data_IF_705842996356
#
_entry.id   IF_705842996356
#
_cell.length_a   1.000
_cell.length_b   1.000
_cell.length_c   1.000
_cell.angle_alpha   90.00
_cell.angle_beta   90.00
_cell.angle_gamma   90.00
#
_symmetry.space_group_name_H-M   'P 1'
#
loop_
_entity.id
_entity.type
_entity.pdbx_description
1 polymer ?
#
# COMPACT_ATOMS: atom_id res chain seq x y z
N UNK A 1 13.98 -21.38 -21.67
CA UNK A 1 12.83 -19.87 -22.73
C UNK A 1 14.09 -19.00 -22.12
N UNK A 2 14.15 -17.92 -22.99
CA UNK A 2 14.29 -16.60 -22.75
C UNK A 2 13.54 -15.39 -22.01
N UNK A 3 13.46 -14.36 -21.17
CA UNK A 3 12.32 -13.90 -20.43
C UNK A 3 11.42 -13.03 -22.01
N UNK A 4 12.25 -12.45 -23.31
CA UNK A 4 11.46 -12.01 -24.62
C UNK A 4 10.46 -13.42 -25.16
N UNK A 5 10.86 -14.36 -24.82
CA UNK A 5 10.31 -15.74 -25.60
C UNK A 5 9.16 -16.08 -24.36
N UNK A 6 9.39 -16.06 -22.98
CA UNK A 6 8.14 -15.67 -22.14
C UNK A 6 6.80 -15.31 -22.46
N UNK A 7 7.42 -13.68 -22.70
CA UNK A 7 6.66 -12.83 -23.14
C UNK A 7 4.96 -13.06 -24.46
N UNK A 8 6.04 -13.60 -25.21
CA UNK A 8 5.64 -14.17 -26.17
C UNK A 8 4.66 -15.28 -26.22
N UNK A 9 5.29 -15.81 -25.93
CA UNK A 9 4.23 -17.50 -25.23
C UNK A 9 3.04 -17.18 -24.48
N UNK A 10 3.25 -16.11 -23.91
CA UNK A 10 1.93 -15.82 -22.79
C UNK A 10 1.29 -15.14 -24.02
N UNK A 11 1.42 -14.17 -24.81
CA UNK A 11 0.76 -13.71 -26.06
C UNK A 11 -0.04 -14.66 -27.16
N UNK A 12 0.59 -15.50 -27.25
CA UNK A 12 0.03 -16.95 -27.93
C UNK A 12 -0.95 -17.56 -27.20
N UNK A 13 -1.14 -17.86 -25.90
CA UNK A 13 -1.92 -18.31 -25.39
C UNK A 13 -3.06 -17.86 -24.53
N UNK A 14 -2.68 -16.58 -24.10
CA UNK A 14 -3.81 -15.71 -23.48
C UNK A 14 -3.90 -14.18 -24.49
N UNK A 15 -5.24 -14.46 -25.18
CA UNK A 15 -5.79 -13.40 -26.32
C UNK A 15 -5.47 -12.08 -25.72
N UNK A 16 -6.32 -11.55 -24.67
CA UNK A 16 -6.40 -10.59 -23.82
C UNK A 16 -4.66 -10.08 -23.37
N UNK A 17 -3.68 -10.60 -23.86
CA UNK A 17 -2.68 -10.15 -23.54
C UNK A 17 -1.73 -9.01 -24.12
N UNK A 18 -1.10 -7.84 -23.79
CA UNK A 18 -1.21 -7.10 -24.75
C UNK A 18 0.86 -7.02 -24.57
N UNK A 19 1.41 -7.49 -25.73
CA UNK A 19 2.68 -7.65 -25.86
C UNK A 19 3.57 -6.66 -25.55
N UNK A 20 2.83 -5.60 -26.35
CA UNK A 20 3.42 -3.89 -26.57
C UNK A 20 3.43 -3.50 -25.05
N UNK A 21 2.28 -3.25 -24.34
CA UNK A 21 2.27 -3.15 -22.71
C UNK A 21 3.56 -3.77 -22.27
N UNK A 22 3.61 -5.30 -22.36
CA UNK A 22 5.02 -6.07 -21.75
C UNK A 22 6.11 -5.75 -22.24
N UNK A 23 6.45 -5.11 -23.23
CA UNK A 23 7.63 -4.81 -23.72
C UNK A 23 7.96 -3.64 -23.33
N UNK A 24 6.82 -2.29 -23.30
CA UNK A 24 6.93 -1.32 -22.67
C UNK A 24 7.57 -1.22 -21.22
N UNK A 25 6.88 -2.05 -20.15
CA UNK A 25 6.76 -2.61 -18.60
C UNK A 25 8.10 -2.45 -18.74
N UNK A 26 8.72 -3.86 -19.59
CA UNK A 26 9.97 -4.75 -19.41
C UNK A 26 10.70 -3.69 -19.33
N UNK A 27 11.12 -2.55 -20.40
CA UNK A 27 12.25 -2.09 -20.58
C UNK A 27 11.87 -0.64 -19.21
N UNK A 28 10.90 -0.16 -18.74
CA UNK A 28 10.75 0.69 -17.37
C UNK A 28 11.41 -0.20 -16.07
N UNK A 29 11.43 -1.19 -16.30
CA UNK A 29 11.91 -2.26 -15.20
C UNK A 29 13.14 -2.31 -15.41
N UNK A 30 13.88 -2.12 -16.54
CA UNK A 30 15.22 -2.44 -17.14
C UNK A 30 15.38 -4.09 -16.88
N UNK A 31 14.26 -4.76 -16.97
CA UNK A 31 14.15 -6.60 -16.97
C UNK A 31 14.97 -7.08 -18.39
N UNK A 32 15.68 -7.86 -18.20
CA UNK A 32 17.07 -8.94 -19.03
C UNK A 32 16.19 -9.22 -19.94
N UNK A 33 15.63 -9.07 -21.06
CA UNK A 33 14.74 -9.77 -21.93
C UNK A 33 15.34 -10.83 -22.84
N UNK A 34 17.09 -10.76 -22.74
CA UNK A 34 17.87 -11.88 -23.62
C UNK A 34 18.32 -12.85 -22.44
N UNK A 35 17.90 -12.91 -21.04
CA UNK A 35 17.98 -14.15 -20.35
C UNK A 35 17.04 -14.52 -20.02
N UNK A 36 17.49 -16.09 -19.38
CA UNK A 36 16.72 -17.16 -19.21
C UNK A 36 15.92 -17.40 -18.46
N UNK A 37 14.78 -17.11 -17.88
CA UNK A 37 13.79 -17.10 -16.72
C UNK A 37 14.78 -17.98 -15.68
N UNK A 38 15.06 -19.05 -16.16
CA UNK A 38 15.66 -19.69 -14.61
C UNK A 38 16.86 -19.11 -14.26
N UNK A 39 17.34 -18.21 -14.80
CA UNK A 39 18.90 -17.64 -14.52
C UNK A 39 18.80 -15.81 -13.84
N UNK A 40 17.23 -15.34 -13.97
CA UNK A 40 16.80 -14.09 -13.34
C UNK A 40 17.48 -14.37 -11.91
N UNK A 41 17.41 -13.01 -11.51
CA UNK A 41 17.56 -13.18 -9.41
C UNK A 41 16.16 -12.73 -9.19
N UNK A 42 16.25 -13.21 -7.55
CA UNK A 42 14.84 -12.78 -7.20
C UNK A 42 14.02 -11.62 -7.55
N UNK A 43 14.68 -10.49 -7.69
CA UNK A 43 13.99 -9.23 -7.78
C UNK A 43 13.58 -9.01 -9.18
N UNK A 44 14.75 -10.12 -10.33
CA UNK A 44 13.84 -9.61 -11.57
C UNK A 44 12.77 -10.65 -12.42
N UNK A 45 12.43 -11.78 -11.49
CA UNK A 45 11.56 -13.13 -11.25
C UNK A 45 10.31 -12.37 -10.88
N UNK A 46 10.08 -11.29 -9.92
CA UNK A 46 9.27 -10.61 -9.32
C UNK A 46 8.98 -9.61 -10.47
N UNK A 47 9.78 -8.80 -10.98
CA UNK A 47 9.43 -8.19 -11.74
C UNK A 47 8.90 -9.00 -13.17
N UNK A 48 9.62 -9.99 -13.58
CA UNK A 48 8.42 -10.32 -14.41
C UNK A 48 7.68 -11.18 -14.47
N UNK A 49 6.80 -11.23 -13.32
CA UNK A 49 5.27 -11.44 -12.54
C UNK A 49 4.88 -10.61 -12.67
N UNK A 50 5.32 -8.67 -12.65
CA UNK A 50 4.77 -7.81 -12.64
C UNK A 50 4.32 -7.23 -13.79
N UNK A 51 5.18 -7.61 -14.66
CA UNK A 51 4.94 -7.33 -16.34
C UNK A 51 4.01 -8.50 -16.70
N UNK A 52 4.03 -9.39 -16.51
CA UNK A 52 3.05 -10.71 -17.10
C UNK A 52 1.48 -10.57 -16.44
N UNK A 53 1.06 -10.21 -14.79
CA UNK A 53 0.18 -9.67 -14.38
C UNK A 53 -0.61 -8.41 -14.84
N UNK A 54 0.62 -7.45 -14.86
CA UNK A 54 -0.29 -5.82 -15.38
C UNK A 54 -0.81 -5.81 -17.08
N UNK A 55 0.04 -6.65 -17.99
CA UNK A 55 -0.26 -7.08 -19.53
C UNK A 55 -1.47 -7.99 -19.62
N UNK A 56 -1.56 -8.46 -18.54
CA UNK A 56 -2.88 -9.87 -18.90
C UNK A 56 -3.96 -9.55 -19.58
N UNK A 57 -4.31 -8.03 -19.12
CA UNK A 57 -6.10 -8.06 -19.60
C UNK A 57 -7.17 -7.98 -19.23
N UNK A 58 -7.14 -8.57 -17.83
CA UNK A 58 -7.73 -9.44 -17.02
C UNK A 58 -8.92 -8.26 -16.49
N UNK A 59 -9.89 -8.61 -16.16
CA UNK A 59 -10.60 -7.55 -15.25
C UNK A 59 -10.58 -7.39 -13.61
N UNK A 60 -9.99 -8.33 -13.20
CA UNK A 60 -9.18 -8.69 -12.09
C UNK A 60 -7.50 -9.12 -12.07
N UNK A 61 -6.92 -8.35 -11.28
CA UNK A 61 -5.82 -8.58 -11.00
C UNK A 61 -5.37 -8.78 -9.51
N UNK A 62 -4.64 -9.93 -9.32
CA UNK A 62 -4.78 -10.25 -7.88
C UNK A 62 -2.76 -10.23 -7.58
N UNK A 63 -2.06 -9.20 -6.33
CA UNK A 63 -0.75 -9.22 -6.04
C UNK A 63 -0.82 -9.35 -4.88
N UNK A 64 0.36 -10.85 -4.44
CA UNK A 64 0.44 -11.17 -3.24
C UNK A 64 1.66 -10.83 -3.11
N UNK A 65 2.00 -9.67 -2.03
CA UNK A 65 3.21 -9.36 -1.65
C UNK A 65 4.27 -8.62 -2.79
N UNK A 66 4.10 -8.39 -4.14
CA UNK A 66 4.48 -8.03 -5.29
C UNK A 66 5.92 -7.30 -5.32
N UNK A 67 6.07 -6.27 -4.15
CA UNK A 67 7.45 -5.81 -3.93
C UNK A 67 8.31 -6.42 -3.31
N UNK A 68 7.98 -7.88 -2.65
CA UNK A 68 8.63 -8.28 -1.34
C UNK A 68 10.43 -8.58 -2.74
N UNK A 69 11.65 -8.11 -2.08
CA UNK A 69 12.06 -8.39 -2.90
C UNK A 69 12.88 -7.37 -3.92
N UNK A 70 12.06 -6.33 -4.15
CA UNK A 70 12.38 -5.13 -5.07
C UNK A 70 13.32 -4.00 -4.24
N UNK A 71 14.36 -3.33 -4.71
CA UNK A 71 14.63 -2.14 -4.33
C UNK A 71 13.81 -1.16 -4.47
N UNK A 72 14.17 -0.13 -4.05
CA UNK A 72 12.76 1.28 -3.53
C UNK A 72 12.74 1.44 -4.68
N UNK A 73 13.94 1.97 -6.38
CA UNK A 73 13.48 2.15 -7.11
C UNK A 73 12.64 1.33 -7.89
N UNK A 74 12.54 0.12 -8.04
CA UNK A 74 11.67 -0.75 -8.87
C UNK A 74 10.38 -0.83 -7.97
N UNK A 75 10.03 -0.91 -6.47
CA UNK A 75 8.69 -0.44 -5.85
C UNK A 75 8.08 1.01 -6.51
N UNK A 76 8.76 2.29 -6.19
CA UNK A 76 7.92 2.90 -6.73
C UNK A 76 7.50 3.33 -7.76
N UNK A 77 8.41 2.36 -9.07
CA UNK A 77 8.18 1.96 -10.63
C UNK A 77 6.73 1.05 -10.66
N UNK A 78 6.67 0.42 -9.92
CA UNK A 78 5.44 -0.84 -9.30
C UNK A 78 4.36 0.38 -9.08
N UNK A 79 4.18 0.97 -8.17
CA UNK A 79 3.15 2.08 -7.61
C UNK A 79 2.77 2.86 -8.50
N UNK A 80 4.04 3.72 -9.16
CA UNK A 80 3.41 4.42 -9.93
C UNK A 80 2.74 3.90 -11.45
N UNK A 81 3.16 2.56 -11.85
CA UNK A 81 2.17 2.34 -13.15
C UNK A 81 0.88 1.26 -12.58
N UNK A 82 0.28 1.24 -10.68
CA UNK A 82 -0.88 0.86 -10.33
C UNK A 82 -1.81 1.99 -10.78
N UNK A 83 -1.07 3.48 -9.93
CA UNK A 83 -1.72 4.82 -10.44
C UNK A 83 -1.91 4.67 -11.85
N UNK A 84 -1.10 4.78 -12.62
CA UNK A 84 -1.60 4.93 -13.98
C UNK A 84 -2.40 4.30 -14.55
N UNK A 85 -2.73 2.47 -13.92
CA UNK A 85 -3.61 1.80 -14.98
C UNK A 85 -4.72 1.84 -13.89
N UNK A 86 -4.88 1.68 -12.73
CA UNK A 86 -5.69 1.69 -11.60
C UNK A 86 -7.21 3.01 -12.19
N UNK A 87 -6.52 4.05 -12.89
CA UNK A 87 -7.19 5.66 -12.63
C UNK A 87 -8.09 5.43 -14.04
N UNK A 88 -8.12 4.07 -14.91
CA UNK A 88 -8.74 3.72 -15.90
C UNK A 88 -10.59 3.55 -15.86
N UNK A 89 -10.51 3.07 -14.78
CA UNK A 89 -11.76 2.08 -13.74
C UNK A 89 -11.83 0.61 -14.66
N UNK A 90 -11.26 0.14 -15.47
CA UNK A 90 -11.15 -0.88 -16.04
C UNK A 90 -10.96 -2.02 -15.87
N UNK A 91 -9.66 -2.08 -14.52
CA UNK A 91 -9.31 -3.17 -13.75
C UNK A 91 -9.35 -3.09 -12.66
N UNK A 92 -9.96 -4.11 -11.56
CA UNK A 92 -9.86 -4.00 -9.98
C UNK A 92 -8.41 -4.36 -9.35
N UNK A 93 -7.96 -3.91 -8.89
CA UNK A 93 -6.57 -4.84 -8.53
C UNK A 93 -6.69 -5.12 -6.91
N UNK A 94 -6.59 -6.23 -6.90
CA UNK A 94 -6.11 -6.90 -5.24
C UNK A 94 -4.83 -6.90 -4.62
N UNK A 95 -4.47 -6.05 -3.96
CA UNK A 95 -3.28 -6.05 -3.46
C UNK A 95 -3.26 -6.90 -2.01
N UNK A 96 -2.43 -7.70 -1.45
CA UNK A 96 -1.83 -8.21 -0.27
C UNK A 96 -0.74 -7.65 0.05
N UNK A 97 -0.73 -6.90 1.03
CA UNK A 97 0.38 -6.45 1.19
C UNK A 97 0.75 -5.90 3.10
N UNK A 98 1.88 -6.35 3.79
CA UNK A 98 2.70 -5.64 4.92
C UNK A 98 2.82 -4.19 5.05
N UNK A 99 3.56 -3.90 3.57
CA UNK A 99 3.78 -2.61 3.30
C UNK A 99 2.75 -1.40 3.18
N UNK A 100 2.25 -1.12 3.99
CA UNK A 100 0.53 -0.34 4.17
C UNK A 100 0.98 1.37 3.79
N UNK A 101 1.97 1.43 4.25
CA UNK A 101 2.41 3.25 4.31
C UNK A 101 3.05 3.08 2.74
N UNK A 102 3.44 1.98 2.16
CA UNK A 102 4.04 2.43 0.38
C UNK A 102 2.53 2.33 -0.60
N UNK A 103 1.56 1.65 0.08
CA UNK A 103 0.35 1.12 -1.04
C UNK A 103 -0.96 2.22 -0.52
N UNK A 104 -0.96 3.15 1.02
CA UNK A 104 -1.93 3.62 1.63
C UNK A 104 -2.18 4.87 0.39
N UNK A 105 -1.62 5.28 -1.04
CA UNK A 105 -2.09 5.90 -1.69
C UNK A 105 -2.57 5.65 -2.74
N UNK A 106 -2.86 4.48 -3.18
CA UNK A 106 -3.79 3.76 -3.75
C UNK A 106 -4.52 2.88 -3.60
N UNK A 107 -5.24 2.92 -1.70
CA UNK A 107 -6.09 2.07 -1.69
C UNK A 107 -6.98 2.56 -1.27
N UNK A 108 -7.80 2.32 -2.10
CA UNK A 108 -9.65 3.13 -2.07
C UNK A 108 -10.35 1.86 -0.84
N UNK A 109 -10.77 0.94 -0.69
CA UNK A 109 -11.29 -0.32 -0.26
C UNK A 109 -9.91 -1.06 0.87
N UNK A 110 -9.76 -1.32 2.20
CA UNK A 110 -9.01 -1.52 3.00
C UNK A 110 -9.63 -3.31 3.62
N UNK A 111 -9.31 -4.41 3.40
CA UNK A 111 -9.53 -5.42 4.28
C UNK A 111 -8.61 -6.33 5.14
N UNK A 112 -8.70 -6.00 6.30
CA UNK A 112 -7.63 -6.03 7.47
C UNK A 112 -8.16 -7.66 7.85
N UNK A 113 -7.06 -8.67 8.03
CA UNK A 113 -6.95 -9.56 8.46
C UNK A 113 -6.00 -10.39 9.55
N UNK A 114 -6.52 -11.13 10.69
CA UNK A 114 -5.57 -11.19 11.64
C UNK A 114 -6.33 -12.83 12.31
N UNK A 115 -5.33 -13.52 12.00
CA UNK A 115 -5.71 -14.97 12.64
C UNK A 115 -6.73 -15.53 11.87
N UNK A 116 -6.95 -15.37 10.57
CA UNK A 116 -8.21 -16.11 9.77
C UNK A 116 -9.42 -15.14 10.02
N UNK A 117 -9.26 -14.03 10.38
CA UNK A 117 -10.92 -13.24 10.60
C UNK A 117 -10.42 -12.12 10.04
N UNK A 118 -11.76 -11.33 9.47
CA UNK A 118 -11.72 -10.51 8.90
C UNK A 118 -11.83 -9.24 9.88
N UNK A 119 -11.32 -8.44 10.46
CA UNK A 119 -11.02 -7.23 11.53
C UNK A 119 -11.64 -6.28 11.25
N UNK A 120 -11.53 -5.85 10.24
CA UNK A 120 -12.30 -4.25 9.34
C UNK A 120 -12.48 -4.79 7.88
N UNK A 121 -13.20 -4.40 7.07
CA UNK A 121 -14.02 -4.20 5.75
C UNK A 121 -14.47 -3.37 5.71
N UNK A 122 -13.94 -1.91 5.06
CA UNK A 122 -14.27 -0.61 4.78
C UNK A 122 -13.27 0.18 4.06
N UNK A 123 -13.90 1.34 3.33
CA UNK A 123 -13.16 2.41 2.48
C UNK A 123 -11.95 2.69 3.90
N UNK A 124 -10.79 2.97 2.79
CA UNK A 124 -9.52 3.95 3.10
C UNK A 124 -10.06 4.84 4.08
N UNK A 125 -11.06 6.03 3.12
CA UNK A 125 -11.38 7.20 4.30
C UNK A 125 -12.46 7.36 5.25
N UNK A 126 -13.05 6.09 5.18
CA UNK A 126 -13.69 5.79 6.24
C UNK A 126 -13.09 5.09 7.86
N UNK A 127 -11.81 4.28 7.15
CA UNK A 127 -10.88 3.72 8.22
C UNK A 127 -9.72 4.82 8.60
N UNK A 128 -9.46 5.63 8.17
CA UNK A 128 -8.51 7.12 8.22
C UNK A 128 -9.48 8.07 8.93
N UNK A 129 -10.79 8.42 8.73
CA UNK A 129 -11.79 9.13 8.96
C UNK A 129 -12.11 9.33 10.55
N UNK A 130 -12.44 8.00 11.02
CA UNK A 130 -12.13 7.72 12.43
C UNK A 130 -11.83 8.13 13.60
N UNK A 131 -10.56 8.66 12.78
CA UNK A 131 -9.25 9.01 13.99
C UNK A 131 -8.41 10.46 13.21
N UNK A 132 -8.03 11.13 14.02
CA UNK A 132 -6.88 12.34 14.14
C UNK A 132 -5.71 12.10 14.60
N UNK A 133 -4.56 12.71 14.04
CA UNK A 133 -2.93 12.34 14.80
C UNK A 133 -3.28 13.94 15.41
N UNK A 134 -2.78 14.10 16.78
CA UNK A 134 -2.39 15.30 17.20
C UNK A 134 -0.89 15.35 17.71
N UNK A 135 -0.16 16.36 17.06
CA UNK A 135 1.53 16.26 17.03
C UNK A 135 1.46 18.24 18.09
N UNK A 136 2.60 17.84 19.08
CA UNK A 136 3.10 19.51 19.48
C UNK A 136 3.77 19.39 20.38
N UNK A 137 4.24 20.11 21.59
CA UNK A 137 4.74 20.23 22.93
C UNK A 137 3.77 19.39 23.63
N UNK A 138 4.42 18.15 24.41
CA UNK A 138 3.96 16.84 25.18
C UNK A 138 3.18 17.64 26.04
N UNK A 139 2.82 18.81 26.91
CA UNK A 139 2.14 19.23 27.88
C UNK A 139 0.96 19.65 26.83
N UNK A 140 0.99 20.12 25.86
CA UNK A 140 -0.56 20.85 24.94
C UNK A 140 -1.44 19.77 24.52
N UNK A 141 -0.24 18.51 23.86
CA UNK A 141 -1.13 17.60 23.45
C UNK A 141 -1.69 16.40 24.76
N UNK A 142 -1.23 16.40 25.90
CA UNK A 142 -1.64 16.12 27.12
C UNK A 142 -3.04 16.71 27.63
N UNK A 143 -3.29 17.86 27.31
CA UNK A 143 -4.03 18.92 27.82
C UNK A 143 -5.48 18.45 26.41
N UNK A 144 -4.47 18.20 25.27
CA UNK A 144 -5.97 17.92 24.27
C UNK A 144 -6.65 16.56 24.52
N UNK A 145 -5.52 15.80 24.89
CA UNK A 145 -5.85 14.10 24.62
C UNK A 145 -6.52 13.85 26.03
N UNK A 146 -7.04 14.85 27.16
CA UNK A 146 -7.20 14.53 28.37
C UNK A 146 -8.68 13.96 28.10
N UNK A 147 -9.34 12.55 28.27
CA UNK A 147 -10.66 12.33 28.27
C UNK A 147 -10.91 11.74 27.05
N UNK A 148 -9.90 12.02 26.32
CA UNK A 148 -9.82 11.18 24.73
C UNK A 148 -9.70 9.83 24.88
N UNK A 149 -10.13 8.92 23.88
CA UNK A 149 -9.61 7.43 23.33
C UNK A 149 -8.43 7.61 22.50
N UNK A 150 -7.11 7.44 23.00
CA UNK A 150 -5.88 7.08 22.89
C UNK A 150 -6.21 6.04 21.90
N UNK A 151 -5.62 6.11 20.56
CA UNK A 151 -5.05 4.72 20.09
C UNK A 151 -4.13 4.27 20.17
N UNK A 152 -2.41 5.48 19.78
CA UNK A 152 -1.55 5.52 19.91
C UNK A 152 -0.94 6.83 20.45
N UNK A 153 0.40 6.34 21.48
CA UNK A 153 1.07 7.90 21.23
C UNK A 153 2.75 7.85 21.14
N UNK A 154 3.61 9.04 20.84
CA UNK A 154 4.94 8.60 20.39
C UNK A 154 5.40 9.72 21.01
N UNK A 155 6.83 9.98 22.05
CA UNK A 155 7.59 11.37 22.59
C UNK A 155 8.38 10.92 22.61
N UNK A 156 9.21 12.22 21.13
CA UNK A 156 10.45 12.50 21.47
C UNK A 156 11.10 13.93 21.60
N UNK A 157 11.67 13.95 22.68
CA UNK A 157 12.47 15.42 22.85
C UNK A 157 11.74 16.51 23.29
N UNK A 158 10.67 16.25 23.66
CA UNK A 158 9.32 17.04 24.59
C UNK A 158 8.51 17.35 23.60
N UNK A 159 8.10 16.67 22.29
CA UNK A 159 7.17 16.84 21.29
C UNK A 159 6.48 14.84 21.44
N UNK A 160 5.22 15.59 21.36
CA UNK A 160 4.32 14.40 21.56
C UNK A 160 3.71 14.37 20.49
N UNK A 161 3.57 13.45 19.61
CA UNK A 161 2.17 12.95 18.79
C UNK A 161 1.58 11.91 18.75
N UNK A 162 0.03 11.98 18.90
CA UNK A 162 -1.18 11.35 19.51
C UNK A 162 -2.03 10.80 18.76
N UNK A 163 -2.33 9.90 18.50
CA UNK A 163 -3.64 9.34 17.59
C UNK A 163 -4.94 9.51 18.42
N UNK A 164 -6.13 9.88 18.32
CA UNK A 164 -6.88 10.39 18.61
C UNK A 164 -8.04 9.72 18.13
N UNK A 165 -9.28 8.79 18.70
CA UNK A 165 -10.43 8.80 18.25
C UNK A 165 -11.50 9.89 18.13
N UNK A 166 -12.31 9.81 16.61
CA UNK A 166 -13.46 10.60 16.75
C UNK A 166 -12.75 11.65 16.03
N UNK A 167 -13.34 13.17 16.04
CA UNK A 167 -13.10 14.45 14.65
C UNK A 167 -12.55 14.90 16.07
N UNK A 168 -11.34 16.22 15.19
CA UNK A 168 -11.40 17.10 15.73
C UNK A 168 -11.90 17.87 16.74
N UNK A 169 -11.14 19.01 17.69
CA UNK A 169 -12.22 19.91 18.23
C UNK A 169 -12.38 21.02 16.73
N UNK A 170 -13.30 21.59 16.72
CA UNK A 170 -13.57 22.66 16.03
C UNK A 170 -12.62 23.85 16.23
N UNK A 171 -11.90 24.40 17.78
CA UNK A 171 -10.72 25.22 17.65
C UNK A 171 -9.55 24.27 18.44
N UNK A 172 -8.52 24.31 17.50
CA UNK A 172 -7.14 23.61 17.65
C UNK A 172 -6.47 24.78 18.70
N UNK A 173 -5.87 24.63 19.41
CA UNK A 173 -5.11 24.76 21.01
C UNK A 173 -3.80 25.02 19.79
N UNK A 174 -3.42 26.91 19.98
CA UNK A 174 -1.88 27.47 19.01
C UNK A 174 -0.84 26.46 19.76
N UNK A 175 -0.16 26.02 19.11
CA UNK A 175 1.21 25.17 19.23
C UNK A 175 1.13 23.54 18.98
N UNK A 176 -0.36 23.37 18.38
CA UNK A 176 -0.86 21.86 18.09
C UNK A 176 -1.31 21.84 16.65
N UNK A 177 -0.67 21.02 16.16
CA UNK A 177 -0.97 20.06 14.61
C UNK A 177 -1.81 19.14 14.16
N UNK A 178 -3.00 19.46 13.51
CA UNK A 178 -3.89 18.16 13.46
C UNK A 178 -3.60 18.00 12.23
N UNK A 179 -3.38 16.29 11.81
CA UNK A 179 -3.91 15.57 10.37
C UNK A 179 -4.46 14.55 9.94
N UNK A 180 -4.98 14.24 9.59
CA UNK A 180 -5.89 12.71 9.11
C UNK A 180 -5.13 11.63 9.68
N UNK A 181 -5.62 10.87 10.22
CA UNK A 181 -4.84 9.36 10.62
C UNK A 181 -4.02 8.78 9.50
N UNK A 182 -3.47 8.42 9.42
CA UNK A 182 -2.51 7.64 8.13
C UNK A 182 -3.35 6.05 8.30
N UNK A 183 -3.13 5.11 7.14
CA UNK A 183 -4.08 3.76 7.36
C UNK A 183 -3.01 3.10 7.89
N UNK A 184 -1.73 3.32 7.79
CA UNK A 184 -0.57 2.47 8.75
C UNK A 184 -0.99 2.81 10.36
N UNK A 185 -0.94 3.53 10.80
CA UNK A 185 -0.98 4.07 11.85
C UNK A 185 -2.56 3.71 12.61
N UNK A 186 -3.51 3.21 11.65
CA UNK A 186 -4.74 2.61 11.85
C UNK A 186 -4.54 1.30 11.93
N UNK A 187 -3.55 0.74 11.32
CA UNK A 187 -3.88 -0.35 11.54
C UNK A 187 -3.18 -0.96 12.58
N UNK A 188 -1.90 -0.34 12.90
CA UNK A 188 -0.76 -0.40 13.97
C UNK A 188 -1.94 -0.46 15.54
N UNK A 189 -2.56 0.52 15.69
CA UNK A 189 -3.90 1.08 16.45
C UNK A 189 -4.49 -0.15 16.89
N UNK A 190 -5.43 -0.92 15.87
CA UNK A 190 -6.35 -2.10 15.84
C UNK A 190 -5.50 -3.17 16.08
N UNK A 191 -4.09 -3.39 15.84
CA UNK A 191 -3.23 -4.58 15.95
C UNK A 191 -2.89 -4.88 17.59
N UNK A 192 -2.87 -3.34 18.27
CA UNK A 192 -2.52 -3.30 19.49
C UNK A 192 -3.74 -3.36 20.55
N UNK A 193 -5.09 -2.80 20.01
CA UNK A 193 -6.66 -3.39 20.34
C UNK A 193 -6.37 -4.85 21.19
N UNK A 194 -6.86 -5.50 19.90
CA UNK A 194 -6.55 -6.94 19.40
C UNK A 194 -5.57 -7.57 20.63
N UNK A 195 -4.49 -7.52 21.10
CA UNK A 195 -3.75 -8.20 21.70
C UNK A 195 -3.91 -7.57 23.09
N UNK A 196 -4.72 -7.08 23.27
CA UNK A 196 -5.14 -6.66 25.18
C UNK A 196 -6.16 -7.52 25.68
N UNK A 197 -6.41 -8.06 24.31
CA UNK A 197 -8.20 -9.13 24.93
C UNK A 197 -7.55 -10.81 24.71
#
# INVERSE_FOLDING_TARGET
MKVKGALKVTADFLPSFDLELAMSLAKKFDLPLSKKVKALSTGYSSILRLVLALSAGTPYVIFDEPVLGLDAQHRDIFYRLLMEHCGGGEQTVILSTHLIQEAAQLIEHAVIIKGGKILRDASAEALTGAAHTVTGPAGLVDGYTAGRKLLSETAIGGLKTACVEGEPDARIPAGLEISPMGLQDYFISLMNEEDVK
#
